data_IF_065451309073
#
_entry.id   IF_065451309073
#
_cell.length_a   1.000
_cell.length_b   1.000
_cell.length_c   1.000
_cell.angle_alpha   90.00
_cell.angle_beta   90.00
_cell.angle_gamma   90.00
#
_symmetry.space_group_name_H-M   'P 1'
#
loop_
_entity.id
_entity.type
_entity.pdbx_description
1 polymer ?
#
# COMPACT_ATOMS: atom_id res chain seq x y z
N UNK A 1 16.33 3.44 24.57
CA UNK A 1 16.18 2.84 23.67
C UNK A 1 14.90 3.04 23.12
N UNK A 2 14.62 3.74 22.05
CA UNK A 2 13.56 4.16 21.49
C UNK A 2 13.12 2.98 20.37
N UNK A 3 12.69 1.75 20.04
CA UNK A 3 12.60 0.56 19.08
C UNK A 3 11.61 1.07 18.09
N UNK A 4 11.26 2.25 18.01
CA UNK A 4 9.91 2.50 17.33
C UNK A 4 10.50 3.58 16.01
N UNK A 5 11.61 3.61 15.51
CA UNK A 5 12.31 3.88 14.45
C UNK A 5 12.29 3.35 13.17
N UNK A 6 11.78 2.03 13.15
CA UNK A 6 11.57 1.46 11.75
C UNK A 6 10.62 2.46 11.03
N UNK A 7 11.44 2.90 9.86
CA UNK A 7 10.89 4.24 8.86
C UNK A 7 10.41 2.84 7.82
N UNK A 8 8.60 2.47 8.41
CA UNK A 8 7.80 2.14 7.92
C UNK A 8 7.03 2.77 6.23
N UNK A 9 8.24 2.99 5.47
CA UNK A 9 8.38 3.05 4.15
C UNK A 9 7.19 2.73 3.31
N UNK A 10 6.08 3.99 3.13
CA UNK A 10 5.49 2.93 2.00
C UNK A 10 5.55 2.69 1.01
N UNK A 11 5.29 1.48 0.26
CA UNK A 11 5.29 0.76 -1.03
C UNK A 11 3.95 0.45 -1.88
N UNK A 12 4.80 0.59 -3.29
CA UNK A 12 3.35 0.28 -4.53
C UNK A 12 3.12 -0.98 -4.15
N UNK A 13 1.92 -1.74 -3.94
CA UNK A 13 1.39 -2.71 -4.47
C UNK A 13 0.98 -3.38 -5.62
N UNK A 14 1.12 -4.18 -6.76
CA UNK A 14 0.92 -4.06 -7.69
C UNK A 14 -0.44 -5.51 -7.50
N UNK A 15 -1.92 -5.37 -7.83
CA UNK A 15 -2.74 -6.50 -7.94
C UNK A 15 -3.32 -7.05 -9.24
N UNK A 16 -3.09 -7.92 -9.66
CA UNK A 16 -4.38 -8.19 -10.81
C UNK A 16 -5.11 -9.32 -10.82
N UNK A 17 -6.60 -8.17 -11.12
CA UNK A 17 -7.78 -8.67 -10.72
C UNK A 17 -8.35 -9.22 -12.35
N UNK A 18 -9.07 -10.34 -12.59
CA UNK A 18 -9.83 -10.47 -13.98
C UNK A 18 -9.08 -9.86 -15.00
N UNK A 19 -7.69 -10.15 -15.03
CA UNK A 19 -6.86 -8.95 -16.60
C UNK A 19 -6.50 -7.55 -15.95
N UNK A 20 -6.94 -7.15 -15.17
CA UNK A 20 -6.78 -6.09 -14.62
C UNK A 20 -5.52 -5.62 -13.44
N UNK A 21 -4.91 -4.49 -14.18
CA UNK A 21 -3.72 -4.58 -12.62
C UNK A 21 -4.12 -3.38 -12.37
N UNK A 22 -4.10 -3.50 -10.84
CA UNK A 22 -4.55 -2.65 -9.67
C UNK A 22 -3.39 -2.11 -9.25
N UNK A 23 -2.87 -0.84 -8.72
CA UNK A 23 -2.40 -0.33 -7.52
C UNK A 23 -2.79 0.14 -6.12
N UNK A 24 -1.91 -0.51 -5.42
CA UNK A 24 -2.17 -0.06 -4.10
C UNK A 24 -1.12 1.16 -3.65
N UNK A 25 -1.22 1.70 -2.73
CA UNK A 25 -0.10 2.12 -1.61
C UNK A 25 -0.25 1.59 -0.36
N UNK A 26 0.41 1.04 0.03
CA UNK A 26 0.74 0.12 1.42
C UNK A 26 1.51 0.89 2.39
N UNK A 27 0.74 1.38 3.40
CA UNK A 27 1.26 2.21 4.16
C UNK A 27 1.79 1.36 5.25
N UNK A 28 2.57 0.60 6.25
CA UNK A 28 2.50 -0.04 7.31
C UNK A 28 2.39 0.74 8.39
N UNK A 29 2.19 0.19 9.46
CA UNK A 29 1.72 1.07 11.19
C UNK A 29 1.75 -0.37 12.15
N UNK A 30 2.49 0.28 13.17
CA UNK A 30 2.38 -0.95 14.23
C UNK A 30 1.31 -0.56 14.97
N UNK A 31 0.38 -1.75 15.05
CA UNK A 31 -0.55 -1.73 16.09
C UNK A 31 -0.20 -2.68 17.11
N UNK A 32 -0.62 -1.74 18.14
CA UNK A 32 -0.35 -1.46 19.40
C UNK A 32 -0.93 -2.07 20.59
N UNK A 33 -2.61 -2.32 20.09
CA UNK A 33 -3.45 -4.07 20.52
C UNK A 33 -2.96 -4.79 19.97
N UNK A 34 -2.82 -4.79 18.80
CA UNK A 34 -2.38 -6.79 18.22
C UNK A 34 -1.02 -6.98 18.35
N UNK A 35 -0.24 -5.82 18.57
CA UNK A 35 1.44 -6.52 18.40
C UNK A 35 1.98 -6.98 17.55
N UNK A 36 1.45 -6.03 16.66
CA UNK A 36 1.84 -6.72 14.97
C UNK A 36 1.88 -5.11 13.88
N UNK A 37 2.87 -5.66 12.82
CA UNK A 37 2.96 -4.86 11.75
C UNK A 37 1.62 -5.04 10.86
N UNK A 38 1.02 -4.08 10.53
CA UNK A 38 -0.33 -3.93 9.65
C UNK A 38 -0.29 -2.74 8.61
N UNK A 39 -1.12 -2.69 7.32
CA UNK A 39 -0.94 -1.64 6.61
C UNK A 39 -2.60 -1.35 6.31
N UNK A 40 -2.44 0.17 6.19
CA UNK A 40 -3.63 0.03 5.51
C UNK A 40 -3.01 0.41 3.76
N UNK A 41 -4.06 0.10 2.81
CA UNK A 41 -4.07 0.04 1.34
C UNK A 41 -5.03 1.51 1.15
N UNK A 42 -4.18 2.01 0.39
CA UNK A 42 -5.00 3.49 -0.48
C UNK A 42 -4.90 3.13 -1.86
N UNK A 43 -6.09 2.99 -2.43
CA UNK A 43 -5.97 2.88 -4.26
C UNK A 43 -5.66 3.74 -5.11
N UNK A 44 -4.78 3.81 -5.40
CA UNK A 44 -3.80 4.59 -6.50
C UNK A 44 -4.54 4.76 -7.64
N UNK A 45 -4.95 3.38 -7.81
CA UNK A 45 -6.37 2.99 -10.02
C UNK A 45 -5.75 2.08 -10.28
N UNK A 46 -5.81 2.27 -11.50
CA UNK A 46 -5.27 1.09 -12.67
C UNK A 46 -4.21 1.24 -13.35
N UNK A 47 -3.57 -0.28 -13.62
CA UNK A 47 -2.37 0.20 -14.81
C UNK A 47 -3.49 0.25 -15.83
N UNK A 48 -3.00 1.40 -17.26
CA UNK A 48 -3.26 1.59 -18.31
C UNK A 48 -1.90 1.72 -19.55
N UNK A 49 -1.93 1.91 -20.36
CA UNK A 49 -1.00 1.94 -21.69
C UNK A 49 -0.32 3.19 -20.83
N UNK A 50 -0.75 4.11 -20.69
CA UNK A 50 -0.22 5.75 -20.29
C UNK A 50 -0.07 6.14 -18.99
N UNK A 51 0.44 4.96 -17.99
CA UNK A 51 0.19 5.10 -16.87
C UNK A 51 -0.56 4.86 -15.91
N UNK A 52 -0.97 5.07 -14.38
CA UNK A 52 -2.06 4.91 -13.59
C UNK A 52 -3.24 6.14 -13.87
N UNK A 53 -4.05 5.44 -13.98
CA UNK A 53 -5.12 6.32 -14.25
C UNK A 53 -5.91 6.07 -12.99
N UNK A 54 -5.69 7.21 -12.22
CA UNK A 54 -6.07 7.88 -10.82
C UNK A 54 -7.57 7.51 -10.91
N UNK A 55 -8.67 6.55 -10.64
CA UNK A 55 -10.24 6.85 -10.59
C UNK A 55 -10.24 8.41 -9.57
N UNK A 56 -11.24 9.49 -10.43
CA UNK A 56 -11.02 10.75 -9.56
C UNK A 56 -12.26 11.13 -9.93
#
# INVERSE_FOLDING_TARGET
MSLYRYILNSYIRKKNINGGEYFYEMTPYWDKEKKKIRYHSKYLGIQKENGIEKVR
#
